data_IF_560505178049
#
_entry.id   IF_560505178049
#
_cell.length_a   1.000
_cell.length_b   1.000
_cell.length_c   1.000
_cell.angle_alpha   90.00
_cell.angle_beta   90.00
_cell.angle_gamma   90.00
#
_symmetry.space_group_name_H-M   'P 1'
#
loop_
_entity.id
_entity.type
_entity.pdbx_description
1 polymer ?
#
# COMPACT_ATOMS: atom_id res chain seq x y z
N UNK A 1 17.78 -12.81 -10.11
CA UNK A 1 18.01 -11.69 -9.49
C UNK A 1 16.26 -11.29 -8.61
N UNK A 2 15.94 -11.68 -7.75
CA UNK A 2 14.84 -11.30 -7.48
C UNK A 2 14.29 -9.58 -7.05
N UNK A 3 13.91 -9.03 -8.10
CA UNK A 3 13.43 -7.39 -7.54
C UNK A 3 12.28 -7.57 -6.58
N UNK A 4 11.97 -7.63 -5.44
CA UNK A 4 10.89 -7.93 -4.72
C UNK A 4 10.72 -6.12 -4.68
N UNK A 5 9.49 -5.93 -4.91
CA UNK A 5 9.13 -4.32 -4.62
C UNK A 5 8.15 -4.83 -3.07
N UNK A 6 8.46 -4.32 -2.27
CA UNK A 6 7.29 -4.50 -1.02
C UNK A 6 7.04 -2.77 -0.99
N UNK A 7 5.89 -2.76 -1.80
CA UNK A 7 4.79 -1.92 -1.38
C UNK A 7 3.97 -2.30 -0.05
N UNK A 8 4.08 -2.70 0.95
CA UNK A 8 3.23 -3.00 1.97
C UNK A 8 1.88 -1.59 2.30
N UNK A 9 0.37 -1.74 1.80
CA UNK A 9 -0.05 -1.02 1.94
C UNK A 9 -0.63 -0.88 3.70
N UNK A 10 0.23 -1.57 4.46
CA UNK A 10 0.39 -1.55 5.61
C UNK A 10 1.79 -0.66 6.28
N UNK A 11 2.54 -0.58 5.40
CA UNK A 11 3.59 0.52 5.52
C UNK A 11 3.38 2.15 5.04
N UNK A 12 3.56 2.94 5.69
CA UNK A 12 2.74 4.68 5.53
C UNK A 12 4.00 4.81 4.68
N UNK A 13 5.37 3.48 4.49
CA UNK A 13 6.68 4.00 3.93
C UNK A 13 6.70 3.64 2.74
N UNK A 14 8.14 3.37 1.81
CA UNK A 14 8.34 2.48 0.75
C UNK A 14 9.94 1.98 1.44
N UNK A 15 10.41 1.22 0.65
CA UNK A 15 11.46 0.16 1.12
C UNK A 15 12.10 -0.05 -0.08
N UNK A 16 13.44 -0.40 -0.56
CA UNK A 16 13.92 -0.85 -2.12
C UNK A 16 14.96 -1.70 -1.72
N UNK A 17 15.14 -3.20 -1.80
CA UNK A 17 16.04 -4.22 -2.33
C UNK A 17 17.63 -3.52 -2.59
N UNK A 18 18.78 -3.47 -1.86
CA UNK A 18 19.88 -3.33 -2.39
C UNK A 18 20.82 -3.28 -3.82
N UNK A 19 20.46 -2.81 -4.47
CA UNK A 19 20.87 -3.46 -6.07
C UNK A 19 19.98 -2.99 -7.08
N UNK A 20 18.74 -3.07 -6.57
CA UNK A 20 17.54 -3.09 -7.35
C UNK A 20 17.04 -2.02 -7.73
N UNK A 21 16.27 -2.21 -9.68
CA UNK A 21 16.27 -1.46 -10.13
C UNK A 21 14.89 -0.34 -9.53
N UNK A 22 14.48 -0.86 -8.94
CA UNK A 22 13.51 0.06 -8.14
C UNK A 22 13.72 0.77 -7.14
N UNK A 23 15.64 0.80 -6.50
CA UNK A 23 16.50 0.96 -5.81
C UNK A 23 16.90 2.53 -6.70
N UNK A 24 17.17 2.09 -7.85
CA UNK A 24 17.42 3.12 -8.79
C UNK A 24 16.34 4.25 -8.91
N UNK A 25 15.09 3.86 -9.12
CA UNK A 25 14.38 4.36 -9.32
C UNK A 25 14.23 5.52 -8.35
N UNK A 26 13.68 4.96 -7.05
CA UNK A 26 13.80 5.97 -5.73
C UNK A 26 14.48 6.65 -5.42
N UNK A 27 15.96 6.73 -5.55
CA UNK A 27 17.07 7.29 -5.70
C UNK A 27 16.47 8.77 -6.66
N UNK A 28 16.52 8.13 -7.97
CA UNK A 28 15.50 9.34 -8.65
C UNK A 28 14.88 10.70 -8.05
N UNK A 29 13.53 9.70 -7.66
CA UNK A 29 12.80 10.21 -7.02
C UNK A 29 13.10 11.17 -5.90
N UNK A 30 14.62 10.67 -5.38
CA UNK A 30 14.74 11.04 -3.92
C UNK A 30 15.43 12.81 -4.37
N UNK A 31 16.09 12.51 -5.05
CA UNK A 31 17.24 13.76 -6.43
C UNK A 31 15.85 14.91 -6.49
N UNK A 32 14.78 14.39 -7.11
CA UNK A 32 13.84 15.26 -7.37
C UNK A 32 13.18 15.91 -5.87
N UNK A 33 13.10 15.19 -5.22
CA UNK A 33 12.50 15.64 -3.82
C UNK A 33 11.07 15.23 -4.00
N UNK A 34 10.34 14.24 -4.22
CA UNK A 34 9.70 13.98 -4.42
C UNK A 34 9.14 12.60 -3.40
N UNK A 35 10.40 12.10 -2.83
CA UNK A 35 10.76 10.96 -1.82
C UNK A 35 11.57 11.97 -0.76
N UNK A 36 11.56 11.20 0.66
CA UNK A 36 12.77 11.46 1.45
C UNK A 36 12.99 10.12 2.32
N UNK A 37 14.25 9.88 2.81
CA UNK A 37 14.46 9.06 3.66
C UNK A 37 14.02 9.39 4.88
N UNK A 38 13.53 8.38 5.21
CA UNK A 38 12.63 8.33 7.05
C UNK A 38 13.65 7.82 8.05
N UNK A 39 13.99 8.53 8.94
CA UNK A 39 15.25 8.32 9.78
C UNK A 39 15.10 6.98 10.93
N UNK A 40 15.67 5.76 10.86
CA UNK A 40 15.39 5.14 11.68
C UNK A 40 15.21 5.38 13.50
N UNK A 41 15.84 6.09 13.50
CA UNK A 41 15.47 6.47 14.79
C UNK A 41 14.23 7.00 15.46
N UNK A 42 13.40 7.50 14.72
CA UNK A 42 11.92 7.95 14.76
C UNK A 42 10.51 7.26 14.23
N UNK A 43 11.43 6.15 13.16
CA UNK A 43 10.33 4.89 13.20
C UNK A 43 10.72 3.20 13.56
N UNK A 44 9.63 2.64 14.21
CA UNK A 44 10.03 1.37 14.84
C UNK A 44 8.54 0.45 15.90
N UNK A 45 8.96 0.02 16.82
CA UNK A 45 7.80 -0.54 17.55
C UNK A 45 7.81 -0.47 18.70
N UNK A 46 6.07 -0.25 19.30
CA UNK A 46 5.94 -0.03 20.52
C UNK A 46 5.74 -1.48 21.09
N UNK A 47 6.29 -1.80 22.11
CA UNK A 47 5.72 -3.26 22.47
C UNK A 47 5.49 -2.60 23.65
N UNK A 48 4.35 -3.49 24.09
CA UNK A 48 4.10 -3.68 25.86
C UNK A 48 4.96 -3.82 26.70
N UNK A 49 5.07 -3.29 27.54
CA UNK A 49 5.83 -3.45 28.92
C UNK A 49 5.66 -5.32 29.11
N UNK A 50 6.31 -6.31 29.06
CA UNK A 50 6.15 -7.44 29.72
C UNK A 50 6.18 -7.75 31.42
N UNK A 51 4.95 -7.43 32.09
CA UNK A 51 4.73 -7.78 33.46
C UNK A 51 5.71 -9.06 34.16
N UNK A 52 6.99 -9.04 33.76
CA UNK A 52 7.86 -10.06 33.94
C UNK A 52 9.28 -9.91 34.62
N UNK A 53 9.29 -8.22 35.29
CA UNK A 53 10.34 -8.17 36.48
C UNK A 53 10.04 -7.81 37.58
N UNK A 54 8.97 -8.11 38.24
CA UNK A 54 8.59 -7.65 39.65
C UNK A 54 8.54 -9.07 39.96
N UNK A 55 9.88 -9.18 40.56
CA UNK A 55 10.08 -9.87 42.01
C UNK A 55 10.95 -9.15 42.83
N UNK A 56 9.86 -8.39 43.46
CA UNK A 56 9.69 -7.72 44.80
C UNK A 56 8.09 -7.55 44.95
N UNK A 57 7.76 -8.49 46.19
CA UNK A 57 6.90 -8.27 47.19
C UNK A 57 6.75 -7.14 47.69
N UNK A 58 6.82 -6.10 47.47
CA UNK A 58 6.14 -4.75 48.74
C UNK A 58 5.21 -3.95 48.04
N UNK A 59 3.67 -4.46 48.86
CA UNK A 59 2.76 -3.86 48.27
C UNK A 59 2.02 -2.35 49.31
N UNK A 60 2.69 -1.41 48.46
CA UNK A 60 2.07 -0.29 49.06
C UNK A 60 0.67 0.03 47.77
N UNK A 61 -0.77 -0.17 47.77
CA UNK A 61 -1.76 0.08 46.88
C UNK A 61 -1.64 1.91 47.08
N UNK A 62 -0.75 2.91 45.85
CA UNK A 62 -1.50 3.75 45.41
C UNK A 62 -0.65 4.10 43.87
N UNK A 63 -1.80 4.85 43.17
CA UNK A 63 -1.49 5.20 41.51
C UNK A 63 -1.40 4.02 40.40
N UNK A 64 -2.29 4.52 39.92
CA UNK A 64 -2.36 3.23 38.40
C UNK A 64 -0.86 3.66 37.38
N UNK A 65 0.25 2.84 37.94
CA UNK A 65 1.30 2.86 36.75
C UNK A 65 0.45 2.11 35.38
N UNK A 66 0.12 2.88 34.60
CA UNK A 66 0.34 2.59 33.14
C UNK A 66 1.46 1.86 32.68
N UNK A 67 1.33 0.60 32.29
CA UNK A 67 2.68 0.07 32.17
C UNK A 67 2.82 0.91 30.84
N UNK A 68 4.22 2.12 30.63
CA UNK A 68 4.30 2.85 29.15
C UNK A 68 4.88 1.56 28.56
N UNK A 69 3.71 1.60 27.58
CA UNK A 69 4.51 1.14 25.99
C UNK A 69 6.05 1.90 25.81
N UNK A 70 7.00 1.45 25.87
CA UNK A 70 8.37 1.25 25.14
C UNK A 70 8.26 1.44 23.76
N UNK A 71 8.84 2.38 23.13
CA UNK A 71 9.68 2.91 21.86
C UNK A 71 10.68 1.85 21.30
N UNK A 72 10.94 1.38 20.77
CA UNK A 72 11.74 0.58 20.38
C UNK A 72 12.23 1.10 18.59
N UNK A 73 12.99 3.03 18.30
CA UNK A 73 13.53 2.40 17.28
C UNK A 73 13.83 1.37 16.31
N UNK A 74 14.41 1.29 14.86
CA UNK A 74 14.57 0.65 14.09
C UNK A 74 16.28 0.66 13.84
N UNK A 75 16.63 -0.68 14.17
CA UNK A 75 18.44 -0.59 13.67
C UNK A 75 18.63 -1.83 12.37
N UNK A 76 17.88 -2.23 11.79
CA UNK A 76 18.05 -3.39 10.69
C UNK A 76 18.70 -2.98 9.33
N UNK A 77 18.89 -1.31 9.67
CA UNK A 77 19.53 -0.66 8.32
C UNK A 77 19.64 -0.50 7.03
N UNK A 78 17.80 -1.06 7.44
CA UNK A 78 17.15 -0.96 6.28
C UNK A 78 16.57 0.74 5.60
N UNK A 79 16.49 1.14 4.51
CA UNK A 79 16.47 2.52 3.80
C UNK A 79 14.92 2.61 4.13
N UNK A 80 14.13 3.86 4.76
CA UNK A 80 12.93 3.31 4.31
C UNK A 80 12.54 4.98 3.70
N UNK A 81 11.33 5.09 2.85
CA UNK A 81 11.47 6.25 2.12
C UNK A 81 9.82 6.86 2.39
N UNK A 82 9.47 7.76 2.39
CA UNK A 82 8.14 8.82 2.17
C UNK A 82 8.36 9.76 1.40
N UNK A 83 7.34 10.03 0.73
CA UNK A 83 6.47 11.20 -0.09
C UNK A 83 6.48 12.42 0.90
N UNK A 84 7.58 13.53 0.19
CA UNK A 84 7.92 15.06 0.87
C UNK A 84 6.76 15.89 1.04
N UNK A 85 5.62 15.44 0.58
CA UNK A 85 4.72 16.30 0.81
C UNK A 85 3.33 15.09 1.12
N UNK A 86 3.64 14.26 1.44
CA UNK A 86 2.74 12.46 0.94
C UNK A 86 3.02 12.39 -0.23
N UNK A 87 2.42 11.05 -1.15
CA UNK A 87 2.79 10.58 -2.21
C UNK A 87 2.00 11.57 -3.54
N UNK A 88 0.88 11.83 -2.94
CA UNK A 88 0.17 13.14 -4.34
C UNK A 88 1.05 13.20 -5.49
N UNK A 89 2.14 13.84 -5.00
CA UNK A 89 3.34 14.32 -6.09
C UNK A 89 4.16 13.44 -6.81
N UNK A 90 4.30 12.81 -6.36
CA UNK A 90 5.06 11.52 -6.93
C UNK A 90 4.06 10.88 -7.78
N UNK A 91 2.71 10.53 -7.45
CA UNK A 91 1.72 9.54 -8.52
C UNK A 91 1.73 11.13 -9.99
N UNK A 92 1.60 12.57 -9.65
CA UNK A 92 1.43 13.19 -10.49
C UNK A 92 2.49 13.42 -11.25
N UNK A 93 3.69 13.39 -10.55
CA UNK A 93 4.96 13.50 -11.54
C UNK A 93 5.30 12.24 -12.27
N UNK A 94 4.50 11.19 -11.67
CA UNK A 94 4.28 9.58 -12.80
C UNK A 94 3.50 10.09 -13.55
N UNK A 95 2.28 10.84 -13.50
CA UNK A 95 1.25 10.40 -14.31
C UNK A 95 1.71 12.23 -15.96
N UNK A 96 2.44 12.99 -15.22
CA UNK A 96 2.93 13.80 -16.28
C UNK A 96 4.03 13.30 -17.52
N UNK A 97 4.36 12.22 -17.10
CA UNK A 97 5.32 11.26 -18.08
C UNK A 97 4.66 10.66 -19.14
N UNK A 98 2.98 10.76 -18.47
CA UNK A 98 2.04 10.04 -19.70
C UNK A 98 1.66 10.80 -21.02
N UNK A 99 1.17 10.19 -21.57
CA UNK A 99 1.28 10.69 -22.94
C UNK A 99 -0.56 11.55 -22.75
N UNK A 100 -1.27 10.81 -22.22
CA UNK A 100 -2.69 10.62 -22.05
C UNK A 100 -2.86 10.34 -20.63
N UNK A 101 -3.55 11.24 -19.93
CA UNK A 101 -4.19 10.69 -18.74
C UNK A 101 -5.18 11.53 -18.32
N UNK A 102 -6.54 10.32 -18.06
CA UNK A 102 -8.12 10.90 -18.55
C UNK A 102 -8.94 10.31 -17.10
N UNK A 103 -8.95 11.16 -15.87
CA UNK A 103 -9.39 11.13 -14.54
C UNK A 103 -10.74 12.32 -14.88
N UNK A 104 -11.80 11.70 -14.38
CA UNK A 104 -12.14 10.61 -13.97
C UNK A 104 -12.72 9.86 -14.91
N UNK A 105 -12.49 8.60 -14.84
CA UNK A 105 -13.02 7.43 -15.90
C UNK A 105 -12.95 6.32 -15.36
N UNK A 106 -14.43 5.69 -15.27
CA UNK A 106 -14.30 4.11 -15.37
C UNK A 106 -14.24 3.38 -16.50
N UNK A 107 -13.64 2.40 -16.56
CA UNK A 107 -13.78 1.36 -17.68
C UNK A 107 -14.50 -0.09 -16.47
N UNK A 108 -15.41 0.00 -17.45
CA UNK A 108 -16.00 -1.48 -17.04
C UNK A 108 -16.41 -2.29 -17.97
N UNK A 109 -15.98 -2.47 -19.16
CA UNK A 109 -16.11 -3.19 -20.33
C UNK A 109 -14.91 -3.73 -20.72
N UNK A 110 -14.17 -4.56 -21.26
CA UNK A 110 -13.45 -4.77 -22.56
C UNK A 110 -13.28 -5.95 -23.80
N UNK A 111 -13.90 -5.46 -25.00
CA UNK A 111 -13.97 -6.54 -25.44
C UNK A 111 -13.32 -6.35 -26.82
N UNK A 112 -12.90 -8.14 -26.95
CA UNK A 112 -12.05 -8.08 -28.00
C UNK A 112 -12.69 -8.01 -29.62
N UNK A 113 -12.53 -7.48 -30.80
CA UNK A 113 -12.91 -7.00 -31.84
C UNK A 113 -12.22 -7.24 -33.09
N UNK A 114 -12.22 -7.76 -34.08
CA UNK A 114 -11.91 -8.27 -35.09
C UNK A 114 -12.07 -7.12 -36.30
N UNK A 115 -10.85 -6.37 -36.55
CA UNK A 115 -11.08 -4.99 -37.53
C UNK A 115 -10.58 -5.19 -38.37
N UNK A 116 -10.78 -4.63 -39.88
CA UNK A 116 -9.72 -4.53 -40.69
C UNK A 116 -8.08 -4.09 -40.35
N UNK A 117 -7.70 -3.33 -39.51
CA UNK A 117 -6.30 -3.34 -38.98
C UNK A 117 -6.15 -4.74 -38.01
N UNK A 118 -6.86 -5.54 -37.97
CA UNK A 118 -6.72 -7.09 -37.10
C UNK A 118 -7.23 -6.87 -36.03
N UNK A 119 -6.60 -7.58 -35.06
CA UNK A 119 -7.60 -7.62 -33.34
C UNK A 119 -7.57 -6.42 -32.61
N UNK A 120 -8.48 -5.68 -32.23
CA UNK A 120 -8.24 -4.33 -31.37
C UNK A 120 -8.80 -5.12 -30.20
N UNK A 121 -8.70 -4.02 -28.90
CA UNK A 121 -9.65 -4.24 -27.60
C UNK A 121 -10.58 -2.66 -27.62
N UNK A 122 -11.22 -3.01 -27.93
CA UNK A 122 -12.62 -1.70 -27.54
C UNK A 122 -12.89 -1.49 -25.75
N UNK A 123 -12.71 -0.60 -25.49
CA UNK A 123 -12.96 -0.05 -24.13
C UNK A 123 -14.19 0.65 -24.07
N UNK A 124 -14.58 0.40 -22.76
CA UNK A 124 -16.22 1.27 -22.78
C UNK A 124 -16.26 1.38 -20.94
N UNK A 125 -17.58 2.63 -20.71
CA UNK A 125 -17.75 2.22 -19.25
C UNK A 125 -18.50 1.16 -18.84
N UNK A 126 -19.16 0.32 -19.58
CA UNK A 126 -20.31 -0.89 -19.53
C UNK A 126 -20.60 -1.35 -20.51
N UNK A 127 -21.80 -2.61 -20.38
CA UNK A 127 -21.76 -3.08 -21.65
C UNK A 127 -23.14 -1.86 -21.83
N UNK A 128 -22.82 -2.22 -23.61
CA UNK A 128 -24.04 -1.55 -24.39
C UNK A 128 -23.86 -0.07 -24.22
N UNK A 129 -22.45 0.24 -23.69
CA UNK A 129 -21.89 2.08 -23.58
C UNK A 129 -20.71 2.54 -24.89
N UNK A 130 -20.80 3.49 -25.25
CA UNK A 130 -20.17 4.23 -25.85
C UNK A 130 -18.63 3.90 -25.91
N UNK A 131 -18.22 3.37 -26.56
CA UNK A 131 -16.48 3.28 -26.74
C UNK A 131 -15.96 4.40 -26.11
N UNK A 132 -14.57 4.05 -24.93
CA UNK A 132 -14.03 4.94 -24.56
C UNK A 132 -12.34 5.02 -25.58
N UNK A 133 -12.63 3.99 -26.49
CA UNK A 133 -11.57 3.74 -27.88
C UNK A 133 -11.36 2.80 -28.00
N UNK A 134 -10.34 2.55 -28.99
CA UNK A 134 -9.90 1.00 -29.79
C UNK A 134 -8.44 1.06 -29.43
N UNK A 135 -7.48 -0.43 -28.90
CA UNK A 135 -6.30 -0.23 -28.52
C UNK A 135 -5.60 -1.54 -28.97
N UNK A 136 -4.85 -1.73 -29.42
CA UNK A 136 -4.11 -2.95 -29.51
C UNK A 136 -3.44 -3.96 -28.36
N UNK A 137 -3.07 -3.21 -27.30
CA UNK A 137 -3.09 -3.83 -26.25
C UNK A 137 -3.51 -3.09 -24.67
N UNK A 138 -4.39 -4.24 -23.92
CA UNK A 138 -4.29 -3.24 -22.80
C UNK A 138 -3.84 -3.62 -22.13
N UNK A 139 -3.12 -3.01 -20.50
CA UNK A 139 -3.05 -3.62 -19.44
C UNK A 139 -3.66 -3.33 -18.03
N UNK A 140 -3.83 -3.93 -17.81
CA UNK A 140 -4.91 -3.93 -16.31
C UNK A 140 -3.53 -3.66 -14.84
N UNK A 141 -3.73 -2.55 -14.38
CA UNK A 141 -3.00 -1.72 -12.93
C UNK A 141 -3.72 -1.69 -11.75
N UNK A 142 -4.95 -2.53 -11.65
CA UNK A 142 -6.05 -2.39 -10.58
C UNK A 142 -5.74 -3.45 -9.56
N UNK A 143 -6.47 -3.37 -8.55
CA UNK A 143 -6.43 -4.40 -7.70
C UNK A 143 -6.95 -5.72 -8.19
N UNK A 144 -7.13 -7.29 -7.75
CA UNK A 144 -7.08 -8.09 -8.16
C UNK A 144 -8.82 -8.24 -8.63
N UNK A 145 -9.68 -7.65 -7.67
CA UNK A 145 -10.83 -8.03 -7.95
C UNK A 145 -11.78 -7.24 -8.71
N UNK A 146 -10.95 -5.91 -9.05
CA UNK A 146 -11.47 -5.26 -10.01
C UNK A 146 -10.87 -5.93 -11.59
N UNK A 147 -9.65 -6.03 -11.73
CA UNK A 147 -9.19 -6.50 -12.77
C UNK A 147 -9.64 -7.83 -13.19
N UNK A 148 -10.54 -8.81 -12.38
CA UNK A 148 -10.66 -9.81 -12.68
C UNK A 148 -12.14 -9.84 -13.27
N UNK A 149 -12.82 -8.77 -12.93
CA UNK A 149 -14.45 -8.36 -13.06
C UNK A 149 -14.09 -7.66 -14.70
N UNK A 150 -13.12 -7.25 -15.07
CA UNK A 150 -13.14 -6.17 -16.26
C UNK A 150 -12.55 -7.41 -17.18
N UNK A 151 -11.17 -8.38 -16.57
CA UNK A 151 -11.25 -9.93 -17.23
C UNK A 151 -12.54 -10.48 -18.02
N UNK A 152 -13.42 -10.55 -16.90
CA UNK A 152 -14.50 -11.63 -17.15
C UNK A 152 -15.21 -11.35 -18.47
N UNK A 153 -15.92 -9.67 -18.57
CA UNK A 153 -16.33 -8.60 -19.84
C UNK A 153 -15.60 -9.15 -21.30
N UNK A 154 -14.10 -9.93 -21.23
CA UNK A 154 -13.36 -10.22 -22.38
C UNK A 154 -13.67 -11.04 -23.26
N UNK A 155 -15.25 -11.48 -23.78
CA UNK A 155 -15.72 -12.33 -24.87
C UNK A 155 -16.16 -11.80 -26.22
N UNK A 156 -15.78 -12.86 -26.64
CA UNK A 156 -15.76 -12.97 -28.16
C UNK A 156 -17.26 -13.02 -28.39
N UNK A 157 -18.27 -12.87 -29.43
CA UNK A 157 -19.61 -13.01 -30.14
C UNK A 157 -20.46 -14.59 -29.52
N UNK A 158 -19.10 -15.45 -29.67
CA UNK A 158 -19.70 -16.53 -29.42
C UNK A 158 -19.57 -17.00 -28.05
N UNK A 159 -19.19 -16.22 -27.02
CA UNK A 159 -19.35 -16.17 -25.50
C UNK A 159 -17.82 -16.66 -25.36
N UNK A 160 -17.21 -17.15 -26.13
CA UNK A 160 -15.58 -17.61 -25.92
C UNK A 160 -14.96 -16.65 -25.05
N UNK A 161 -14.05 -16.39 -23.88
CA UNK A 161 -13.14 -15.89 -22.99
C UNK A 161 -12.06 -15.51 -24.03
N UNK A 162 -11.33 -14.71 -24.34
CA UNK A 162 -10.53 -13.90 -25.09
C UNK A 162 -9.36 -13.62 -24.26
N UNK A 163 -9.25 -13.72 -22.82
CA UNK A 163 -8.09 -13.38 -21.93
C UNK A 163 -8.47 -14.44 -20.96
N UNK A 164 -8.90 -15.81 -21.00
CA UNK A 164 -9.06 -16.69 -20.09
C UNK A 164 -7.89 -16.83 -19.16
N UNK A 165 -6.48 -17.16 -19.66
CA UNK A 165 -5.79 -17.08 -19.02
C UNK A 165 -5.38 -15.88 -17.80
N UNK A 166 -5.29 -15.14 -18.13
CA UNK A 166 -5.51 -13.87 -17.24
C UNK A 166 -6.76 -13.86 -16.73
N UNK A 167 -8.07 -13.94 -16.95
CA UNK A 167 -9.01 -14.12 -15.95
C UNK A 167 -8.59 -15.32 -14.94
N UNK A 168 -8.21 -16.53 -14.88
CA UNK A 168 -7.76 -17.53 -14.15
C UNK A 168 -6.68 -16.89 -12.89
N UNK A 169 -5.78 -16.38 -13.88
CA UNK A 169 -4.77 -15.56 -12.97
C UNK A 169 -5.12 -14.66 -11.76
N UNK A 170 -6.60 -14.06 -12.07
CA UNK A 170 -6.40 -12.74 -11.28
C UNK A 170 -7.89 -13.25 -10.05
N UNK A 171 -8.44 -14.41 -10.03
CA UNK A 171 -9.12 -15.19 -9.15
C UNK A 171 -8.76 -14.48 -7.92
N UNK A 172 -9.61 -14.53 -7.18
CA UNK A 172 -9.43 -13.45 -5.40
C UNK A 172 -10.15 -14.31 -4.91
N UNK A 173 -9.25 -14.18 -3.56
CA UNK A 173 -10.08 -14.59 -2.36
C UNK A 173 -10.05 -13.81 -1.08
N UNK A 174 -10.98 -13.65 -0.22
CA UNK A 174 -11.08 -12.70 0.84
C UNK A 174 -10.22 -13.43 2.00
N UNK A 175 -10.40 -12.51 3.69
CA UNK A 175 -9.66 -13.02 4.54
C UNK A 175 -8.22 -13.64 4.91
N UNK A 176 -8.14 -13.60 6.06
CA UNK A 176 -7.06 -14.70 7.01
C UNK A 176 -6.94 -15.11 7.00
N UNK A 177 -5.91 -16.08 5.89
CA UNK A 177 -5.74 -18.15 6.30
C UNK A 177 -3.98 -17.88 6.41
N UNK A 178 -3.86 -18.66 6.95
CA UNK A 178 -2.53 -19.38 7.19
C UNK A 178 -1.57 -19.54 6.25
N UNK A 179 -0.55 -19.48 6.10
CA UNK A 179 0.95 -19.59 5.04
C UNK A 179 0.64 -20.70 4.13
N UNK A 180 0.28 -21.64 4.73
CA UNK A 180 -0.04 -23.32 4.03
C UNK A 180 -1.35 -23.18 3.51
N UNK A 181 -2.43 -22.86 3.68
CA UNK A 181 -3.98 -22.15 3.21
C UNK A 181 -3.38 -21.45 1.91
N UNK A 182 -2.48 -20.28 1.82
CA UNK A 182 -2.12 -19.64 1.18
C UNK A 182 -1.62 -19.99 -0.29
N UNK A 183 -0.56 -20.70 -0.28
CA UNK A 183 0.18 -21.85 -0.62
C UNK A 183 -0.58 -22.63 -1.84
N UNK A 184 -1.42 -23.46 -1.16
CA UNK A 184 -2.52 -24.27 -2.04
C UNK A 184 -3.39 -23.68 -2.88
N UNK A 185 -3.59 -22.32 -2.45
CA UNK A 185 -4.80 -21.60 -3.37
C UNK A 185 -3.76 -20.82 -4.04
N UNK A 186 -4.44 -20.87 -5.62
CA UNK A 186 -3.71 -20.42 -6.99
C UNK A 186 -4.62 -19.20 -7.26
N UNK A 187 -4.84 -17.88 -6.15
CA UNK A 187 -5.61 -17.10 -6.03
C UNK A 187 -5.18 -15.97 -5.48
N UNK A 188 -5.43 -14.50 -5.41
CA UNK A 188 -4.51 -13.72 -5.03
C UNK A 188 -5.75 -13.28 -3.82
N UNK A 189 -4.66 -13.37 -3.10
CA UNK A 189 -5.49 -13.17 -1.51
C UNK A 189 -5.45 -11.37 -1.16
N UNK A 190 -6.71 -10.80 -0.91
CA UNK A 190 -6.66 -9.84 -0.74
C UNK A 190 -7.48 -9.38 0.61
N UNK A 191 -6.25 -8.92 1.69
CA UNK A 191 -6.68 -8.24 2.85
C UNK A 191 -7.68 -6.70 2.77
N UNK A 192 -8.44 -6.62 4.01
CA UNK A 192 -8.80 -5.38 4.20
C UNK A 192 -8.14 -5.05 5.01
N UNK A 193 -7.42 -3.43 5.14
CA UNK A 193 -7.17 -2.68 6.33
C UNK A 193 -8.16 -1.40 7.01
N UNK A 194 -8.11 -1.19 7.99
CA UNK A 194 -9.10 -0.37 8.73
C UNK A 194 -7.84 0.99 8.69
N UNK A 195 -8.25 2.10 8.46
CA UNK A 195 -7.44 3.42 8.71
C UNK A 195 -8.09 4.12 9.13
N UNK A 196 -8.16 4.90 11.14
CA UNK A 196 -8.61 5.59 11.48
C UNK A 196 -7.86 7.07 11.41
N UNK A 197 -8.00 7.97 11.00
CA UNK A 197 -7.19 9.24 10.79
C UNK A 197 -7.96 10.14 12.04
N UNK A 198 -7.26 10.64 13.04
CA UNK A 198 -7.43 11.75 14.15
C UNK A 198 -6.42 13.10 14.03
N UNK A 199 -7.42 14.14 14.26
CA UNK A 199 -6.54 15.10 14.61
C UNK A 199 -7.12 16.09 16.25
N UNK A 200 -5.80 16.16 16.66
CA UNK A 200 -5.72 16.77 18.15
C UNK A 200 -5.38 18.21 18.01
N UNK A 201 -5.96 19.51 18.55
CA UNK A 201 -5.61 20.47 18.66
C UNK A 201 -4.21 20.70 19.81
N UNK A 202 -3.60 20.17 20.27
CA UNK A 202 -2.20 20.23 21.02
C UNK A 202 -1.85 19.22 20.63
N UNK A 203 -0.43 19.46 20.21
CA UNK A 203 0.77 17.99 19.88
C UNK A 203 0.33 16.72 20.58
N UNK A 204 0.72 15.62 20.28
CA UNK A 204 0.56 14.36 20.99
C UNK A 204 2.07 14.55 21.20
N UNK A 205 2.48 13.96 22.21
CA UNK A 205 3.56 14.25 23.30
C UNK A 205 4.54 12.67 22.94
N UNK A 206 4.86 12.69 21.64
CA UNK A 206 6.00 11.42 21.32
C UNK A 206 6.55 11.32 20.83
N UNK A 207 8.01 10.48 20.83
CA UNK A 207 9.59 10.88 20.82
C UNK A 207 9.22 10.13 19.10
N UNK A 208 8.17 9.57 18.63
CA UNK A 208 8.37 8.74 17.55
C UNK A 208 7.34 9.16 16.51
N UNK A 209 7.31 9.16 15.17
CA UNK A 209 6.84 9.57 14.04
C UNK A 209 6.03 8.46 13.33
N UNK A 210 6.66 7.14 13.49
CA UNK A 210 5.64 5.84 13.20
C UNK A 210 6.44 4.82 13.97
N UNK A 211 5.05 3.52 14.40
CA UNK A 211 5.52 2.07 14.90
C UNK A 211 4.19 1.51 14.59
N UNK A 212 5.12 -0.07 14.43
CA UNK A 212 4.78 -0.66 14.55
C UNK A 212 4.18 -1.21 16.08
N UNK A 213 2.79 -1.85 16.26
CA UNK A 213 2.20 -1.82 17.35
C UNK A 213 2.36 -3.42 17.95
N UNK A 214 2.70 -4.04 18.85
CA UNK A 214 2.07 -5.52 19.24
C UNK A 214 0.49 -4.98 19.76
N UNK A 215 0.18 -5.08 19.28
CA UNK A 215 -1.78 -5.26 19.42
C UNK A 215 -2.84 -6.58 18.46
N UNK A 216 -3.59 -6.91 19.04
CA UNK A 216 -4.46 -7.61 17.99
C UNK A 216 -5.55 -6.41 17.68
N UNK A 217 -5.83 -5.32 18.02
CA UNK A 217 -6.97 -4.02 17.36
C UNK A 217 -5.68 -3.04 16.88
N UNK A 218 -4.77 -2.82 16.49
CA UNK A 218 -4.47 -1.68 15.65
C UNK A 218 -2.50 -2.18 15.68
N UNK A 219 -2.01 -2.36 14.33
CA UNK A 219 -0.91 -2.89 13.46
C UNK A 219 0.01 -1.70 13.62
N UNK A 220 -0.39 -0.76 13.79
CA UNK A 220 0.48 0.68 12.89
C UNK A 220 -0.07 1.80 13.04
N UNK A 221 0.52 2.92 13.87
CA UNK A 221 0.63 3.90 14.13
C UNK A 221 1.28 5.11 13.74
N UNK A 222 0.86 6.22 13.18
CA UNK A 222 2.12 7.13 12.63
C UNK A 222 1.53 8.75 12.95
N UNK A 223 2.30 9.40 13.63
CA UNK A 223 2.36 10.91 13.88
C UNK A 223 2.75 11.22 12.00
N UNK A 224 1.36 12.19 11.43
CA UNK A 224 1.86 12.34 9.83
C UNK A 224 2.06 13.63 9.77
N UNK A 225 2.23 14.40 10.75
CA UNK A 225 2.70 15.58 11.34
C UNK A 225 3.64 15.56 10.84
N UNK A 226 4.46 15.02 11.93
CA UNK A 226 5.98 14.98 11.88
C UNK A 226 6.68 14.37 10.90
N UNK A 227 5.96 13.20 10.04
CA UNK A 227 6.41 13.20 8.95
C UNK A 227 6.57 13.76 8.21
N UNK A 228 5.37 14.50 8.09
CA UNK A 228 5.60 15.37 6.87
C UNK A 228 6.45 16.94 6.84
N UNK A 229 6.73 16.98 7.93
CA UNK A 229 7.88 18.08 8.58
C UNK A 229 9.45 17.62 7.89
N UNK A 230 9.56 16.24 7.79
CA UNK A 230 10.41 15.88 7.58
C UNK A 230 10.69 16.13 5.63
N UNK A 231 9.84 16.44 5.09
CA UNK A 231 9.64 16.31 3.74
C UNK A 231 9.49 17.80 3.11
N UNK A 232 9.25 18.68 4.04
CA UNK A 232 8.69 20.17 3.49
C UNK A 232 8.87 20.86 4.95
N UNK A 233 9.74 21.86 4.75
CA UNK A 233 10.01 22.82 5.99
C UNK A 233 9.15 23.61 6.24
N UNK A 234 8.34 24.03 5.19
CA UNK A 234 7.39 25.66 5.21
C UNK A 234 6.13 25.57 5.45
N UNK A 235 5.63 24.30 6.29
CA UNK A 235 3.97 24.22 6.16
C UNK A 235 3.69 24.58 7.49
N UNK A 236 2.73 25.30 7.83
CA UNK A 236 1.58 25.52 8.98
C UNK A 236 0.70 24.04 9.55
N UNK A 237 0.88 24.17 11.00
CA UNK A 237 0.93 23.03 11.55
C UNK A 237 -0.83 22.45 11.16
N UNK A 238 -0.98 21.51 10.49
CA UNK A 238 -2.60 20.67 10.83
C UNK A 238 -1.70 19.46 11.09
N UNK A 239 -2.34 19.30 12.20
CA UNK A 239 -1.98 17.68 13.25
C UNK A 239 -2.66 16.34 12.75
N UNK A 240 -2.41 15.68 12.31
CA UNK A 240 -3.08 14.43 12.09
C UNK A 240 -2.18 13.46 12.69
N UNK A 241 -2.72 12.27 13.26
CA UNK A 241 -2.20 11.30 13.58
C UNK A 241 -3.30 9.63 12.85
N UNK A 242 -2.43 8.72 12.34
CA UNK A 242 -3.30 7.83 11.88
C UNK A 242 -3.10 6.30 12.45
N UNK A 243 -3.98 6.03 12.82
CA UNK A 243 -4.11 4.17 13.30
C UNK A 243 -4.37 3.44 12.16
N UNK A 244 -3.89 2.45 11.93
CA UNK A 244 -3.99 1.18 11.51
C UNK A 244 -4.43 0.26 11.73
N UNK A 245 -5.46 -0.78 11.77
CA UNK A 245 -5.41 -2.24 11.87
C UNK A 245 -5.10 -3.01 10.73
N UNK A 246 -4.04 -3.99 10.66
CA UNK A 246 -4.23 -4.72 9.74
C UNK A 246 -4.11 -5.84 10.04
N UNK A 247 -5.16 -7.10 9.71
CA UNK A 247 -4.80 -8.55 9.49
C UNK A 247 -4.52 -8.82 8.19
N UNK A 248 -3.14 -9.25 8.37
CA UNK A 248 -2.05 -9.37 7.43
C UNK A 248 -2.25 -9.27 5.63
N UNK A 249 -1.30 -8.60 5.25
CA UNK A 249 -1.23 -9.44 3.69
C UNK A 249 0.22 -9.40 3.43
N UNK A 250 0.60 -10.68 2.73
CA UNK A 250 2.14 -10.62 1.69
C UNK A 250 1.52 -10.89 0.83
N UNK A 251 1.85 -9.80 -0.69
CA UNK A 251 1.66 -10.19 -1.76
C UNK A 251 3.47 -10.62 -2.29
N UNK A 252 3.58 -12.01 -2.32
CA UNK A 252 4.80 -12.77 -3.20
C UNK A 252 3.81 -12.99 -4.89
N UNK A 253 4.43 -12.01 -5.60
CA UNK A 253 4.24 -12.84 -6.88
C UNK A 253 5.61 -13.75 -7.18
N UNK A 254 5.37 -15.23 -7.69
CA UNK A 254 6.22 -15.81 -7.97
C UNK A 254 6.17 -15.57 -9.75
N UNK A 255 7.29 -14.95 -10.02
CA UNK A 255 7.40 -15.16 -11.83
C UNK A 255 8.04 -16.91 -11.36
#
# INVERSE_FOLDING_TARGET
QESSIEISRERLYITASKGSRFELLIKQWEKAGLVSRWPNSVVGVLRKHSSEEATDNTVTADSASRSKSKFQAFDDRVVRYIGTSGYEPLCESLATQCTRVVRPQWVGEMLPMNTEEGRKWRLSKGPGRDPLGFYDFVVISHNGKCAARLAETAKWKNGQNAASKVSSSLQCAFGIRSLEELQKQRRLILSSIWVLMFVTSEPIDVDWEGAHISSSIISWASNVTAKRAQGNKNREREQTTLLGHTQHATIRSRQ
#
